data_IF_622336149906
#
_entry.id   IF_622336149906
#
_cell.length_a   1.000
_cell.length_b   1.000
_cell.length_c   1.000
_cell.angle_alpha   90.00
_cell.angle_beta   90.00
_cell.angle_gamma   90.00
#
_symmetry.space_group_name_H-M   'P 1'
#
loop_
_entity.id
_entity.type
_entity.pdbx_description
1 polymer ?
#
# COMPACT_ATOMS: atom_id res chain seq x y z
N UNK A 1 -19.73 -22.82 -4.25
CA UNK A 1 -20.20 -21.44 -4.05
C UNK A 1 -18.93 -21.51 -2.86
N UNK A 2 -18.53 -20.05 -3.00
CA UNK A 2 -17.70 -19.38 -2.23
C UNK A 2 -18.32 -18.56 -1.64
N UNK A 3 -18.12 -18.70 -0.16
CA UNK A 3 -18.65 -17.96 1.24
C UNK A 3 -18.06 -16.59 1.47
N UNK A 4 -18.13 -15.73 1.95
CA UNK A 4 -17.76 -14.62 2.49
C UNK A 4 -16.80 -14.59 3.67
N UNK A 5 -16.86 -15.71 3.72
CA UNK A 5 -15.82 -16.50 5.10
C UNK A 5 -14.70 -16.68 3.81
N UNK A 6 -15.10 -17.34 2.43
CA UNK A 6 -13.93 -18.21 2.43
C UNK A 6 -13.00 -17.50 1.46
N UNK A 7 -13.85 -16.30 0.84
CA UNK A 7 -13.20 -15.08 -0.15
C UNK A 7 -12.22 -14.62 0.93
N UNK A 8 -12.02 -14.28 2.74
CA UNK A 8 -11.44 -13.45 3.27
C UNK A 8 -10.08 -14.60 3.58
N UNK A 9 -10.58 -15.95 3.95
CA UNK A 9 -9.68 -16.97 3.92
C UNK A 9 -8.59 -16.88 3.12
N UNK A 10 -9.17 -16.98 1.54
CA UNK A 10 -8.42 -16.88 0.21
C UNK A 10 -7.02 -15.96 0.11
N UNK A 11 -8.19 -14.35 0.56
CA UNK A 11 -7.08 -12.87 0.20
C UNK A 11 -6.03 -13.52 1.55
N UNK A 12 -6.26 -14.03 2.11
CA UNK A 12 -5.22 -14.13 3.56
C UNK A 12 -4.23 -15.05 3.30
N UNK A 13 -4.76 -16.21 2.52
CA UNK A 13 -3.69 -17.15 2.08
C UNK A 13 -2.45 -16.46 0.76
N UNK A 14 -3.55 -16.07 0.09
CA UNK A 14 -2.55 -15.09 -1.16
C UNK A 14 -1.77 -14.05 -0.33
N UNK A 15 -1.95 -13.28 0.67
CA UNK A 15 -0.93 -12.59 2.02
C UNK A 15 0.00 -12.99 2.20
N UNK A 16 -0.14 -14.27 2.75
CA UNK A 16 0.88 -15.02 3.51
C UNK A 16 1.73 -15.57 2.54
N UNK A 17 1.16 -15.85 1.40
CA UNK A 17 2.89 -15.99 0.22
C UNK A 17 3.16 -15.41 -0.19
N UNK A 18 2.61 -13.95 -0.21
CA UNK A 18 3.18 -12.72 -0.69
C UNK A 18 4.80 -12.46 0.29
N UNK A 19 3.86 -12.77 1.72
CA UNK A 19 4.75 -11.92 2.99
C UNK A 19 5.88 -12.90 2.85
N UNK A 20 6.10 -14.42 2.42
CA UNK A 20 7.39 -15.31 2.43
C UNK A 20 8.46 -14.88 1.50
N UNK A 21 7.68 -13.94 0.48
CA UNK A 21 8.78 -13.24 -0.73
C UNK A 21 9.14 -11.85 -0.55
N UNK A 22 8.15 -11.43 0.05
CA UNK A 22 8.26 -9.75 0.52
C UNK A 22 8.27 -9.40 1.84
N UNK A 23 9.93 -8.84 1.88
CA UNK A 23 10.11 -8.49 3.46
C UNK A 23 10.64 -7.26 3.28
N UNK A 24 10.49 -6.15 4.30
CA UNK A 24 11.41 -4.74 4.13
C UNK A 24 12.41 -4.49 5.20
N UNK A 25 13.29 -3.42 4.71
CA UNK A 25 14.04 -3.31 5.36
C UNK A 25 14.72 -1.62 5.06
N UNK A 26 15.25 -1.59 6.03
CA UNK A 26 15.81 -0.04 6.17
C UNK A 26 16.08 0.50 4.79
N UNK A 27 16.75 0.03 4.02
CA UNK A 27 17.06 0.54 2.99
C UNK A 27 16.34 0.25 1.95
N UNK A 28 15.47 -0.86 1.76
CA UNK A 28 14.32 -1.08 0.79
C UNK A 28 13.12 -1.09 1.50
N UNK A 29 12.32 -0.77 2.19
CA UNK A 29 11.11 -0.65 2.99
C UNK A 29 10.15 -1.09 2.37
N UNK A 30 8.93 -2.34 2.98
CA UNK A 30 7.81 -2.93 2.43
C UNK A 30 6.80 -1.34 2.05
N UNK A 31 6.56 -0.93 1.01
CA UNK A 31 5.21 -0.29 0.90
C UNK A 31 3.83 -1.16 0.91
N UNK A 32 3.32 -1.29 1.68
CA UNK A 32 2.23 -2.13 2.06
C UNK A 32 0.40 -1.02 1.97
N UNK A 33 0.03 -2.06 1.40
CA UNK A 33 -1.60 -1.33 0.92
C UNK A 33 -2.54 -1.79 1.45
N UNK A 34 -3.35 -1.83 2.27
CA UNK A 34 -4.81 -1.54 2.64
C UNK A 34 -6.00 -1.10 2.24
N UNK A 35 -7.05 -1.75 1.99
CA UNK A 35 -8.35 -1.02 1.59
C UNK A 35 -9.94 -1.88 2.55
N UNK A 36 -10.11 -0.71 2.94
CA UNK A 36 -11.88 -1.14 3.95
C UNK A 36 -12.92 -0.40 2.68
N UNK A 37 -14.05 -0.96 3.29
CA UNK A 37 -15.31 -0.65 2.28
C UNK A 37 -15.14 0.60 1.98
N UNK A 38 -14.82 1.51 2.67
CA UNK A 38 -14.84 3.81 2.75
C UNK A 38 -13.37 4.17 2.89
N UNK A 39 -12.07 3.40 2.99
CA UNK A 39 -10.88 3.79 3.16
C UNK A 39 -9.99 2.80 2.31
N UNK A 40 -8.94 3.93 2.15
CA UNK A 40 -7.80 3.01 1.63
C UNK A 40 -6.38 3.95 2.66
N UNK A 41 -5.51 3.18 2.70
CA UNK A 41 -4.47 3.17 3.67
C UNK A 41 -2.92 2.70 3.08
N UNK A 42 -1.89 3.45 2.85
CA UNK A 42 -0.53 3.04 2.52
C UNK A 42 0.63 2.87 4.00
N UNK A 43 1.25 2.39 3.80
CA UNK A 43 2.33 2.20 4.90
C UNK A 43 3.23 1.96 4.20
N UNK A 44 4.70 2.72 4.57
CA UNK A 44 6.06 2.09 4.27
C UNK A 44 6.83 2.11 5.80
N UNK A 45 7.12 0.52 5.88
CA UNK A 45 7.49 -0.06 6.61
C UNK A 45 8.88 -1.12 6.68
N UNK A 46 9.77 -0.60 7.97
CA UNK A 46 10.54 -1.82 8.03
C UNK A 46 10.51 -2.91 8.92
N UNK A 47 10.82 -3.59 8.25
CA UNK A 47 10.15 -5.01 8.76
C UNK A 47 11.46 -5.95 10.24
N UNK A 48 12.74 -5.42 9.59
CA UNK A 48 13.62 -5.66 10.50
C UNK A 48 13.83 -4.85 11.67
N UNK A 49 13.32 -3.53 12.18
CA UNK A 49 12.92 -2.43 13.31
C UNK A 49 11.40 -2.85 13.77
N UNK A 50 10.30 -3.03 13.16
CA UNK A 50 9.23 -3.25 13.14
C UNK A 50 8.64 -2.17 13.56
N UNK A 51 8.62 -1.13 12.39
CA UNK A 51 8.50 0.08 12.49
C UNK A 51 8.06 0.94 11.10
N UNK A 52 6.94 1.60 11.37
CA UNK A 52 6.40 2.15 10.19
C UNK A 52 7.05 3.62 10.32
N UNK A 53 7.69 3.74 8.52
CA UNK A 53 8.54 4.84 8.60
C UNK A 53 7.68 6.00 7.92
N UNK A 54 6.89 5.40 7.08
CA UNK A 54 5.56 6.71 6.61
C UNK A 54 4.45 5.99 6.22
N UNK A 55 3.01 6.81 6.54
CA UNK A 55 1.72 6.38 6.30
C UNK A 55 1.31 7.54 5.11
N UNK A 56 -0.06 7.14 4.63
CA UNK A 56 -0.62 7.82 4.10
C UNK A 56 -2.09 7.34 4.00
N UNK A 57 -3.48 7.92 3.48
CA UNK A 57 -4.35 7.53 3.92
C UNK A 57 -5.92 8.17 3.42
N UNK A 58 -7.06 8.03 3.30
CA UNK A 58 -7.95 8.55 2.42
C UNK A 58 -8.58 9.55 4.33
N UNK A 59 -7.70 9.12 4.73
CA UNK A 59 -8.49 9.86 6.44
C UNK A 59 -7.39 11.11 6.84
N UNK A 60 -6.42 11.20 5.59
CA UNK A 60 -5.61 12.34 5.65
C UNK A 60 -6.64 13.48 4.93
N UNK A 61 -6.15 14.82 5.92
CA UNK A 61 -6.46 16.23 5.79
C UNK A 61 -5.81 16.71 3.79
N UNK A 62 -4.93 15.84 3.15
CA UNK A 62 -4.23 16.31 1.95
C UNK A 62 -5.39 15.46 1.33
N UNK A 63 -5.91 14.62 1.09
CA UNK A 63 -6.64 13.55 0.47
C UNK A 63 -7.78 14.21 0.45
N UNK A 64 -8.50 14.59 -0.49
CA UNK A 64 -9.86 15.53 -0.92
C UNK A 64 -11.00 14.25 -1.04
N UNK A 65 -10.35 13.28 -1.47
CA UNK A 65 -11.53 12.22 -2.45
C UNK A 65 -11.48 10.92 -1.01
N UNK A 66 -12.24 11.41 -0.01
CA UNK A 66 -12.61 10.18 0.87
C UNK A 66 -13.46 8.92 0.96
N UNK A 67 -12.64 8.01 -0.46
CA UNK A 67 -13.76 6.99 -0.82
C UNK A 67 -12.43 6.14 -1.02
N UNK A 68 -13.17 4.53 -1.25
CA UNK A 68 -12.22 3.69 -1.57
C UNK A 68 -11.90 3.10 -2.90
N UNK A 69 -11.76 4.48 -3.65
CA UNK A 69 -11.72 4.26 -5.33
C UNK A 69 -10.41 4.54 -5.90
N UNK A 70 -10.63 4.30 -7.58
CA UNK A 70 -9.78 4.78 -8.03
C UNK A 70 -8.71 6.13 -7.78
N UNK A 71 -9.51 7.19 -7.89
CA UNK A 71 -9.32 8.17 -7.55
C UNK A 71 -8.39 9.01 -6.15
N UNK A 72 -9.25 8.31 -4.95
CA UNK A 72 -8.43 8.42 -4.23
C UNK A 72 -7.19 7.55 -3.86
N UNK A 73 -7.00 6.93 -4.66
CA UNK A 73 -6.05 5.76 -4.29
C UNK A 73 -4.79 6.51 -5.06
N UNK A 74 -5.14 6.93 -6.24
CA UNK A 74 -3.90 8.10 -7.17
C UNK A 74 -3.55 9.20 -6.31
N UNK A 75 -4.53 10.00 -5.16
CA UNK A 75 -4.60 10.51 -4.57
C UNK A 75 -3.57 10.19 -3.25
N UNK A 76 -3.71 9.02 -2.01
CA UNK A 76 -2.79 8.41 -1.98
C UNK A 76 -1.42 7.93 -2.08
N UNK A 77 -1.73 7.17 -3.34
CA UNK A 77 -0.36 6.83 -3.82
C UNK A 77 0.87 8.10 -4.14
N UNK A 78 0.19 9.35 -4.55
CA UNK A 78 1.14 10.85 -4.54
C UNK A 78 1.32 10.87 -3.36
N UNK A 79 0.59 10.87 -2.48
CA UNK A 79 0.76 11.34 -0.69
C UNK A 79 1.99 10.10 -0.41
N UNK A 80 1.69 9.67 -0.48
CA UNK A 80 2.79 8.34 0.41
C UNK A 80 3.97 8.56 -0.81
N UNK A 81 4.32 8.74 -1.70
CA UNK A 81 5.82 9.20 -2.49
C UNK A 81 5.89 10.24 -2.11
N UNK A 82 5.22 11.24 -1.75
CA UNK A 82 5.62 12.67 -1.24
C UNK A 82 6.48 12.68 -0.28
N UNK A 83 5.52 12.14 0.94
CA UNK A 83 6.14 11.81 2.20
C UNK A 83 7.44 10.71 2.70
N UNK A 84 7.25 9.81 1.66
CA UNK A 84 8.78 8.93 1.83
C UNK A 84 9.93 9.88 1.46
N UNK A 85 9.65 10.70 -0.06
CA UNK A 85 10.68 11.41 -0.77
C UNK A 85 11.46 12.39 0.38
N UNK A 86 10.36 12.77 1.01
CA UNK A 86 10.44 14.02 2.44
C UNK A 86 11.66 13.07 3.21
N UNK A 87 11.45 12.14 3.49
CA UNK A 87 12.36 11.35 4.27
C UNK A 87 13.48 10.45 3.34
N UNK A 88 13.75 10.98 2.39
CA UNK A 88 14.97 10.27 1.45
C UNK A 88 14.48 9.23 0.96
N UNK A 89 13.29 8.09 1.40
CA UNK A 89 12.94 6.82 1.12
C UNK A 89 12.78 6.81 -0.64
N UNK A 90 13.55 6.27 -1.35
CA UNK A 90 13.31 6.32 -2.89
C UNK A 90 13.04 4.81 -3.12
N UNK A 91 13.34 3.49 -2.43
CA UNK A 91 13.07 2.70 -3.10
C UNK A 91 12.53 1.76 -2.37
N UNK A 92 10.94 1.19 -2.93
CA UNK A 92 10.75 0.29 -1.54
C UNK A 92 10.23 -1.50 -2.52
N UNK A 93 9.96 -2.17 -1.33
CA UNK A 93 9.33 -3.60 -2.07
C UNK A 93 7.53 -3.45 -2.45
N UNK A 94 6.94 -3.40 -2.95
CA UNK A 94 5.83 -3.55 -3.04
C UNK A 94 5.06 -4.44 -2.74
N UNK A 95 4.20 -4.31 -1.43
CA UNK A 95 3.37 -5.72 -0.84
C UNK A 95 1.93 -5.29 -0.44
N UNK A 96 1.15 -5.70 -2.18
CA UNK A 96 -0.16 -5.10 -2.20
C UNK A 96 -1.31 -6.22 -0.68
N UNK A 97 -0.51 -7.19 -0.25
CA UNK A 97 -1.72 -7.69 0.97
C UNK A 97 -2.38 -8.66 0.62
N UNK A 98 -2.12 -9.32 -0.46
CA UNK A 98 -3.05 -10.18 -1.42
C UNK A 98 -4.36 -9.77 -2.05
N UNK A 99 -4.30 -8.83 -1.89
CA UNK A 99 -4.99 -8.09 -3.21
C UNK A 99 -4.62 -8.66 -4.75
N UNK A 100 -5.69 -8.37 -5.58
CA UNK A 100 -4.86 -8.59 -6.98
C UNK A 100 -4.61 -7.55 -7.35
N UNK A 101 -3.55 -7.32 -8.47
CA UNK A 101 -3.38 -5.84 -9.02
C UNK A 101 -3.90 -5.67 -9.98
N UNK A 102 -5.02 -4.76 -9.37
CA UNK A 102 -6.03 -4.48 -10.29
C UNK A 102 -6.92 -3.21 -9.82
N UNK A 103 -7.30 -2.61 -10.45
CA UNK A 103 -8.04 -1.09 -10.11
C UNK A 103 -7.15 0.00 -9.23
N UNK A 104 -7.93 -0.52 -7.69
CA UNK A 104 -7.29 0.96 -6.96
C UNK A 104 -5.92 0.57 -6.67
N UNK A 105 -5.64 -1.02 -6.02
CA UNK A 105 -4.22 -1.49 -5.71
C UNK A 105 -3.37 -0.99 -6.85
N UNK A 106 -3.62 -1.18 -8.21
CA UNK A 106 -2.54 -0.88 -9.26
C UNK A 106 -2.65 0.58 -9.52
N UNK A 107 -3.56 1.56 -9.20
CA UNK A 107 -3.66 3.07 -9.42
C UNK A 107 -2.83 3.68 -8.56
N UNK A 108 -2.73 2.91 -7.21
CA UNK A 108 -1.80 3.99 -5.87
C UNK A 108 -0.33 3.24 -6.51
N UNK A 109 0.11 2.02 -6.98
CA UNK A 109 0.53 2.13 -7.07
C UNK A 109 1.77 2.73 -8.36
N UNK A 110 0.67 3.08 -9.50
CA UNK A 110 1.20 3.80 -10.64
C UNK A 110 1.63 5.03 -10.05
N UNK A 111 0.53 5.85 -9.16
CA UNK A 111 0.78 7.08 -8.80
C UNK A 111 2.11 7.29 -7.89
N UNK A 112 2.41 6.25 -7.10
CA UNK A 112 3.73 5.98 -6.15
C UNK A 112 4.55 5.94 -6.93
N UNK A 113 4.97 5.36 -8.14
CA UNK A 113 6.28 5.58 -9.06
C UNK A 113 6.32 7.02 -9.89
N UNK A 114 4.85 7.38 -10.29
CA UNK A 114 4.94 8.64 -10.63
C UNK A 114 5.59 9.54 -9.73
N UNK A 115 4.99 9.66 -7.98
CA UNK A 115 5.71 10.57 -6.98
C UNK A 115 7.20 10.60 -7.00
N UNK A 116 7.96 9.74 -7.82
CA UNK A 116 9.08 9.12 -7.59
C UNK A 116 9.97 7.58 -6.91
N UNK A 117 8.90 6.64 -6.36
CA UNK A 117 8.89 5.78 -5.79
C UNK A 117 9.50 4.56 -6.91
N UNK A 118 10.66 3.84 -6.29
CA UNK A 118 10.60 3.02 -7.46
C UNK A 118 10.63 1.53 -6.53
N UNK A 119 9.93 0.58 -7.76
CA UNK A 119 9.51 -0.68 -7.59
C UNK A 119 9.16 -1.66 -8.50
#
# INVERSE_FOLDING_TARGET
>A
MVSKTDRKLERNRRHARVRTKVSGTAERPRLCVYRSNTNIYAQIIDDVAGKTLVAASTLDKEVKTKKANVEAAKEVGALIAKRATAKKIKTVVYDRSGYIYHGVVKELAEAAREGGLEF
#
